data_IF_504095621066
#
_entry.id   IF_504095621066
#
_cell.length_a   1.000
_cell.length_b   1.000
_cell.length_c   1.000
_cell.angle_alpha   90.00
_cell.angle_beta   90.00
_cell.angle_gamma   90.00
#
_symmetry.space_group_name_H-M   'P 1'
#
loop_
_entity.id
_entity.type
_entity.pdbx_description
1 polymer ?
#
# COMPACT_ATOMS: atom_id res chain seq x y z
N UNK A 1 12.57 -20.61 -5.83
CA UNK A 1 11.56 -20.35 -5.57
C UNK A 1 10.65 -19.18 -5.19
N UNK A 2 10.54 -18.71 -6.73
CA UNK A 2 9.69 -17.59 -7.31
C UNK A 2 8.69 -18.44 -8.06
N UNK A 3 7.32 -18.06 -7.20
CA UNK A 3 6.06 -19.08 -7.96
C UNK A 3 5.36 -17.70 -8.59
N UNK A 4 4.84 -18.38 -10.24
CA UNK A 4 4.42 -17.35 -11.14
C UNK A 4 2.79 -16.90 -10.00
N UNK A 5 2.28 -16.07 -10.29
CA UNK A 5 1.01 -15.75 -10.33
C UNK A 5 0.28 -14.17 -10.94
N UNK A 6 -0.96 -14.63 -11.20
CA UNK A 6 -2.04 -13.36 -11.93
C UNK A 6 -1.41 -12.31 -11.53
N UNK A 7 -1.22 -12.33 -10.08
CA UNK A 7 -1.46 -10.83 -9.78
C UNK A 7 -0.96 -10.67 -8.21
N UNK A 8 -0.44 -9.70 -7.76
CA UNK A 8 -0.35 -9.80 -6.00
C UNK A 8 -1.81 -9.95 -5.25
N UNK A 9 -2.67 -9.76 -5.57
CA UNK A 9 -4.62 -9.42 -4.80
C UNK A 9 -4.70 -11.04 -5.01
N UNK A 10 -4.61 -11.88 -5.94
CA UNK A 10 -4.65 -13.28 -6.44
C UNK A 10 -4.12 -13.77 -5.21
N UNK A 11 -2.49 -13.54 -5.33
CA UNK A 11 -1.91 -14.26 -4.85
C UNK A 11 -2.29 -13.81 -2.95
N UNK A 12 -2.67 -12.62 -2.41
CA UNK A 12 -3.07 -12.41 -1.05
C UNK A 12 -4.45 -13.11 -0.99
N UNK A 13 -5.31 -13.40 -1.74
CA UNK A 13 -6.53 -14.15 -1.25
C UNK A 13 -6.13 -15.78 -1.48
N UNK A 14 -4.96 -16.19 -2.32
CA UNK A 14 -4.65 -17.56 -2.02
C UNK A 14 -4.13 -17.64 -0.62
N UNK A 15 -3.09 -16.74 -0.28
CA UNK A 15 -2.13 -17.19 0.95
C UNK A 15 -3.23 -17.40 1.99
N UNK A 16 -3.93 -16.18 2.15
CA UNK A 16 -5.38 -16.01 3.00
C UNK A 16 -6.19 -17.38 3.15
N UNK A 17 -6.72 -18.00 2.20
CA UNK A 17 -7.45 -19.27 2.31
C UNK A 17 -6.41 -20.19 2.30
N UNK A 18 -5.17 -20.42 2.08
CA UNK A 18 -4.07 -21.74 2.56
C UNK A 18 -3.48 -21.48 3.66
N UNK A 19 -3.41 -20.39 4.14
CA UNK A 19 -2.39 -20.16 5.69
C UNK A 19 -3.14 -20.25 6.68
N UNK A 20 -4.49 -19.78 6.55
CA UNK A 20 -5.55 -19.56 7.57
C UNK A 20 -6.99 -20.74 7.39
N UNK A 21 -7.56 -20.45 8.07
CA UNK A 21 -8.95 -21.50 8.13
C UNK A 21 -10.01 -20.15 8.34
N UNK A 22 -11.05 -20.67 7.55
CA UNK A 22 -12.51 -19.47 7.97
C UNK A 22 -12.52 -19.51 9.78
N UNK A 23 -13.06 -17.98 9.69
CA UNK A 23 -13.15 -16.81 10.96
C UNK A 23 -11.88 -17.04 11.40
N UNK A 24 -10.85 -17.34 11.42
CA UNK A 24 -9.77 -16.76 11.93
C UNK A 24 -9.75 -15.15 11.80
N UNK A 25 -8.64 -14.53 12.52
CA UNK A 25 -8.58 -13.40 12.03
C UNK A 25 -6.81 -13.11 11.12
N UNK A 26 -6.72 -12.09 10.47
CA UNK A 26 -6.15 -11.56 9.54
C UNK A 26 -6.23 -10.16 10.24
N UNK A 27 -4.34 -9.71 10.44
CA UNK A 27 -4.16 -8.42 10.79
C UNK A 27 -3.99 -7.50 9.60
N UNK A 28 -4.04 -6.58 9.34
CA UNK A 28 -3.72 -5.43 8.48
C UNK A 28 -3.23 -3.99 8.86
N UNK A 29 -2.22 -3.09 9.22
CA UNK A 29 -1.84 -1.71 9.67
C UNK A 29 -2.81 -1.30 8.67
N UNK A 30 -3.76 -0.35 9.16
CA UNK A 30 -4.53 0.50 8.43
C UNK A 30 -3.98 2.09 8.83
N UNK A 31 -4.45 2.90 7.96
CA UNK A 31 -4.77 3.18 6.77
C UNK A 31 -4.33 2.30 5.73
N UNK A 32 -4.39 1.50 5.15
CA UNK A 32 -3.94 0.31 3.95
C UNK A 32 -4.75 0.32 3.07
N UNK A 33 -4.07 -0.56 2.22
CA UNK A 33 -4.72 -0.59 0.54
C UNK A 33 -5.93 -1.28 0.72
N UNK A 34 -6.87 -0.85 0.16
CA UNK A 34 -8.55 -1.39 0.54
C UNK A 34 -9.17 -2.79 0.10
N UNK A 35 -8.05 -3.23 -0.97
CA UNK A 35 -8.43 -4.37 -1.69
C UNK A 35 -8.15 -5.47 -0.38
N UNK A 36 -6.98 -5.33 0.50
CA UNK A 36 -6.60 -6.85 1.76
C UNK A 36 -8.28 -6.56 2.59
N UNK A 37 -9.01 -5.98 2.48
CA UNK A 37 -9.87 -5.97 3.60
C UNK A 37 -11.36 -6.78 2.83
N UNK A 38 -10.99 -6.85 1.09
CA UNK A 38 -12.13 -7.64 0.27
C UNK A 38 -11.28 -8.98 0.31
N UNK A 39 -9.70 -9.33 0.52
CA UNK A 39 -9.18 -10.62 -0.12
C UNK A 39 -9.35 -11.12 1.72
N UNK A 40 -9.35 -10.49 2.52
CA UNK A 40 -10.05 -10.92 4.34
C UNK A 40 -11.32 -11.42 4.12
N UNK A 41 -12.05 -10.70 3.65
CA UNK A 41 -13.64 -10.95 3.96
C UNK A 41 -14.32 -11.96 3.01
N UNK A 42 -14.15 -11.65 1.74
CA UNK A 42 -14.42 -12.62 0.55
C UNK A 42 -13.58 -14.02 0.57
N UNK A 43 -12.81 -14.31 1.94
CA UNK A 43 -12.48 -15.63 2.01
C UNK A 43 -12.86 -15.97 3.12
N UNK A 44 -14.06 -15.46 4.01
CA UNK A 44 -14.65 -15.83 5.21
C UNK A 44 -13.50 -15.95 6.78
N UNK A 45 -12.70 -15.18 6.69
CA UNK A 45 -11.81 -14.44 7.69
C UNK A 45 -11.74 -13.19 8.47
N UNK A 46 -11.89 -12.50 9.49
CA UNK A 46 -11.87 -11.95 10.60
C UNK A 46 -10.65 -10.89 9.72
N UNK A 47 -11.00 -9.50 10.13
CA UNK A 47 -10.28 -8.46 9.62
C UNK A 47 -9.74 -7.91 11.08
N UNK A 48 -8.87 -7.83 11.41
CA UNK A 48 -8.45 -6.84 12.29
C UNK A 48 -7.37 -6.44 11.87
N UNK A 49 -7.99 -4.86 12.50
CA UNK A 49 -7.23 -3.49 12.04
C UNK A 49 -6.44 -3.08 13.45
N UNK A 50 -4.99 -3.17 12.84
CA UNK A 50 -4.16 -2.42 14.01
C UNK A 50 -3.79 -1.02 13.09
N UNK A 51 -4.11 0.19 13.78
CA UNK A 51 -4.49 1.39 12.97
C UNK A 51 -3.12 2.29 13.67
N UNK A 52 -2.28 2.56 12.74
CA UNK A 52 -0.97 3.19 13.06
C UNK A 52 -1.56 4.64 13.27
N UNK A 53 -0.68 5.08 14.50
CA UNK A 53 -0.33 6.26 15.08
C UNK A 53 -0.18 7.08 13.93
N UNK A 54 -0.92 8.45 13.99
CA UNK A 54 -0.59 9.51 13.10
C UNK A 54 -0.09 10.70 14.04
N UNK A 55 0.83 11.24 13.75
CA UNK A 55 1.73 12.21 15.10
C UNK A 55 0.88 14.32 14.41
N UNK A 56 0.86 13.83 12.88
CA UNK A 56 0.30 15.04 12.07
C UNK A 56 1.27 15.09 10.70
N UNK A 57 2.56 14.17 10.62
CA UNK A 57 3.16 14.30 10.09
C UNK A 57 3.42 13.34 9.37
N UNK A 58 4.25 11.66 10.32
CA UNK A 58 4.05 10.53 9.37
C UNK A 58 3.79 9.72 10.73
N UNK A 59 3.07 8.61 10.17
CA UNK A 59 2.99 6.78 11.23
C UNK A 59 3.62 6.62 11.85
N UNK A 60 3.77 5.87 12.93
CA UNK A 60 4.23 4.76 13.63
C UNK A 60 3.19 4.15 14.06
N UNK A 61 4.15 2.76 14.60
CA UNK A 61 3.40 1.57 14.98
C UNK A 61 2.96 1.90 16.30
N UNK A 62 1.81 1.67 16.87
CA UNK A 62 1.38 1.36 18.35
C UNK A 62 1.82 -0.48 18.80
N UNK A 63 2.75 -0.28 19.39
CA UNK A 63 3.62 -1.96 19.73
C UNK A 63 2.90 -2.52 20.65
N UNK A 64 2.59 -1.32 21.35
CA UNK A 64 1.22 -2.23 22.40
C UNK A 64 0.22 -3.39 21.82
N UNK A 65 -0.51 -2.04 21.36
CA UNK A 65 -1.70 -2.71 20.87
C UNK A 65 -1.35 -3.67 19.48
N UNK A 66 -0.16 -4.04 18.72
CA UNK A 66 -0.23 -4.33 18.02
C UNK A 66 0.74 -5.85 18.54
N UNK A 67 1.13 -6.20 19.77
CA UNK A 67 1.64 -7.20 20.48
C UNK A 67 0.15 -7.59 20.77
N UNK A 68 -0.47 -7.05 21.53
CA UNK A 68 -2.31 -7.49 22.10
C UNK A 68 -2.69 -8.32 20.98
N UNK A 69 -3.17 -7.95 19.95
CA UNK A 69 -3.53 -8.26 18.78
C UNK A 69 -3.05 -9.49 18.67
N UNK A 70 -2.01 -9.55 18.31
CA UNK A 70 -1.25 -10.83 17.54
C UNK A 70 -0.98 -12.05 18.47
N UNK A 71 -1.15 -11.77 19.88
CA UNK A 71 -1.37 -12.32 20.91
C UNK A 71 -2.71 -13.31 20.66
N UNK A 72 -3.85 -12.46 20.61
CA UNK A 72 -5.01 -13.34 20.26
C UNK A 72 -4.91 -15.27 19.31
N UNK A 73 -5.38 -15.80 19.94
CA UNK A 73 -4.68 -17.33 19.20
C UNK A 73 -5.71 -17.08 17.99
N UNK A 74 -6.50 -16.61 18.09
CA UNK A 74 -7.34 -16.54 16.25
C UNK A 74 -6.43 -15.51 15.08
N UNK A 75 -5.47 -14.57 15.43
CA UNK A 75 -4.98 -14.01 14.87
C UNK A 75 -3.65 -15.11 13.87
N UNK A 76 -3.48 -15.44 12.92
CA UNK A 76 -2.81 -16.34 12.14
C UNK A 76 -2.05 -15.86 11.26
N UNK A 77 -2.58 -14.58 10.78
CA UNK A 77 -1.98 -13.92 9.30
C UNK A 77 -1.87 -12.29 9.62
N UNK A 78 -0.56 -11.83 9.36
CA UNK A 78 -0.49 -10.61 9.62
C UNK A 78 -0.32 -10.31 7.54
N UNK A 79 -0.40 -9.33 7.05
CA UNK A 79 -0.76 -8.47 5.67
C UNK A 79 0.32 -7.47 5.96
N UNK A 80 1.28 -7.48 5.95
CA UNK A 80 2.22 -6.40 5.74
C UNK A 80 2.53 -5.48 4.33
N UNK A 81 2.09 -4.87 4.62
CA UNK A 81 2.05 -3.67 2.91
C UNK A 81 3.18 -2.78 3.09
N UNK A 82 4.39 -2.95 2.45
CA UNK A 82 5.65 -2.14 2.78
C UNK A 82 6.61 -2.06 1.06
N UNK A 83 6.48 -1.50 0.90
CA UNK A 83 6.41 0.28 1.16
C UNK A 83 4.61 0.17 0.88
N UNK A 84 4.01 0.82 2.22
CA UNK A 84 3.06 1.31 2.68
C UNK A 84 2.24 2.28 1.68
N UNK A 85 0.48 1.67 1.08
CA UNK A 85 -0.10 2.04 0.50
C UNK A 85 -1.42 2.25 1.09
N UNK A 86 -2.04 3.79 1.63
CA UNK A 86 -1.60 4.93 0.85
C UNK A 86 -0.52 6.13 1.17
N UNK A 87 0.37 6.01 2.22
CA UNK A 87 0.69 6.71 3.15
C UNK A 87 2.33 6.95 2.44
N UNK A 88 3.01 6.01 2.07
CA UNK A 88 4.57 5.91 0.97
C UNK A 88 5.22 5.30 2.15
N UNK A 89 4.89 5.45 3.74
CA UNK A 89 6.05 4.58 4.49
C UNK A 89 6.62 3.59 4.10
N UNK A 90 8.01 3.69 4.43
CA UNK A 90 9.29 2.55 4.55
C UNK A 90 9.67 2.42 6.23
N UNK A 91 9.24 0.78 6.31
CA UNK A 91 9.88 0.77 7.82
C UNK A 91 11.45 0.24 7.53
N UNK A 92 12.31 0.95 8.71
CA UNK A 92 13.47 0.27 8.62
C UNK A 92 13.46 -0.93 9.34
N UNK A 93 15.14 -1.68 9.31
CA UNK A 93 15.34 -2.51 9.46
C UNK A 93 14.50 -3.13 11.20
N UNK A 94 15.03 -2.19 12.08
CA UNK A 94 14.64 -2.74 13.46
C UNK A 94 13.53 -2.86 13.94
N UNK A 95 12.85 -2.09 13.04
CA UNK A 95 10.86 -1.99 13.19
C UNK A 95 10.56 -3.48 12.68
N UNK A 96 10.78 -3.47 11.04
CA UNK A 96 10.93 -5.00 10.41
C UNK A 96 11.01 -6.11 11.24
N UNK A 97 12.63 -6.38 11.68
CA UNK A 97 13.29 -7.54 13.20
C UNK A 97 12.12 -7.46 14.22
N UNK A 98 11.71 -6.02 14.35
CA UNK A 98 10.49 -6.15 15.88
C UNK A 98 9.16 -6.83 15.06
N UNK A 99 8.65 -6.52 13.91
CA UNK A 99 7.69 -7.16 13.85
C UNK A 99 7.36 -8.54 13.28
N UNK A 100 8.94 -9.15 12.92
CA UNK A 100 8.86 -10.59 12.50
C UNK A 100 8.80 -11.00 13.88
N UNK A 101 9.81 -10.82 15.06
CA UNK A 101 9.74 -11.36 16.18
C UNK A 101 8.62 -11.51 17.31
N UNK A 102 7.77 -9.96 17.06
CA UNK A 102 6.26 -10.83 17.66
C UNK A 102 5.83 -11.38 17.11
N UNK A 103 5.51 -11.39 15.90
CA UNK A 103 4.78 -12.40 14.78
C UNK A 103 5.21 -13.89 14.95
N UNK A 104 6.62 -14.31 14.97
CA UNK A 104 7.32 -15.28 15.68
C UNK A 104 6.74 -16.01 17.02
N UNK A 105 6.75 -14.85 17.78
CA UNK A 105 6.75 -15.35 18.93
C UNK A 105 5.32 -15.76 19.71
N UNK A 106 4.03 -15.33 18.69
CA UNK A 106 2.76 -15.78 18.67
C UNK A 106 1.98 -16.41 17.45
N UNK A 107 3.29 -17.30 16.90
CA UNK A 107 2.92 -18.25 15.68
C UNK A 107 1.84 -17.45 14.20
N UNK A 108 2.35 -16.43 14.08
CA UNK A 108 1.51 -15.56 13.23
C UNK A 108 2.35 -15.70 11.63
N UNK A 109 2.12 -16.21 10.78
CA UNK A 109 2.57 -15.70 9.50
C UNK A 109 2.40 -14.63 8.69
N UNK A 110 3.76 -13.84 8.36
CA UNK A 110 3.31 -12.77 7.96
C UNK A 110 3.11 -12.91 6.04
N UNK A 111 2.30 -12.09 5.47
CA UNK A 111 2.32 -12.15 3.79
C UNK A 111 2.89 -10.45 3.52
N UNK A 112 4.23 -10.13 3.44
CA UNK A 112 4.28 -9.07 2.59
C UNK A 112 4.03 -8.48 1.02
N UNK A 113 3.57 -7.42 1.30
CA UNK A 113 3.33 -7.19 0.13
C UNK A 113 4.34 -6.11 -0.48
N UNK A 114 5.11 -6.63 -1.28
CA UNK A 114 6.53 -5.26 -1.67
C UNK A 114 6.09 -5.06 -3.27
N UNK A 115 4.70 -5.16 -3.51
CA UNK A 115 4.37 -4.15 -5.06
C UNK A 115 4.94 -3.11 -5.65
N UNK A 116 5.06 -1.90 -4.36
CA UNK A 116 5.83 -0.64 -4.40
C UNK A 116 7.56 -0.66 -3.92
N UNK A 117 8.24 -2.13 -3.77
CA UNK A 117 9.50 -1.72 -3.46
C UNK A 117 10.79 -1.02 -4.34
N UNK A 118 10.79 -1.04 -5.82
CA UNK A 118 11.48 -0.48 -6.51
C UNK A 118 11.10 1.30 -6.92
N UNK A 119 9.91 1.96 -6.26
CA UNK A 119 9.48 2.75 -6.58
C UNK A 119 9.42 3.46 -4.86
N UNK A 120 10.83 3.54 -4.25
CA UNK A 120 11.30 4.20 -3.89
C UNK A 120 12.00 5.94 -3.84
N UNK A 121 12.08 7.00 -3.25
CA UNK A 121 12.55 8.00 -3.01
C UNK A 121 14.31 7.88 -3.48
N UNK A 122 14.70 8.90 -4.58
CA UNK A 122 16.13 8.95 -4.92
C UNK A 122 16.84 8.42 -3.77
N UNK A 123 17.84 7.38 -3.77
CA UNK A 123 18.60 7.71 -2.73
C UNK A 123 18.15 6.65 -1.06
N UNK A 124 17.04 6.23 -1.22
CA UNK A 124 16.37 5.74 -0.22
C UNK A 124 16.51 3.99 -0.51
N UNK A 125 17.11 3.67 0.77
CA UNK A 125 17.00 1.99 0.41
C UNK A 125 15.86 1.98 1.19
N UNK A 126 15.38 0.29 0.16
CA UNK A 126 14.34 -0.63 0.70
C UNK A 126 14.80 -1.84 0.80
N UNK A 127 14.08 -2.54 2.34
CA UNK A 127 14.31 -3.38 3.02
C UNK A 127 13.47 -4.46 2.53
N UNK A 128 13.52 -5.65 2.14
CA UNK A 128 12.28 -6.73 1.93
C UNK A 128 13.06 -7.65 2.93
N UNK A 129 11.29 -8.00 3.60
CA UNK A 129 11.01 -8.25 4.89
C UNK A 129 11.64 -9.41 5.16
N UNK A 130 11.71 -10.53 4.36
CA UNK A 130 12.59 -11.57 4.19
C UNK A 130 14.23 -11.57 4.47
N UNK A 131 14.75 -10.64 3.86
CA UNK A 131 16.21 -9.93 4.25
C UNK A 131 16.66 -9.82 5.52
N UNK A 132 15.54 -9.26 6.22
CA UNK A 132 15.91 -8.46 7.90
C UNK A 132 16.65 -9.88 8.52
N UNK A 133 16.22 -10.98 8.72
CA UNK A 133 16.94 -11.58 9.47
C UNK A 133 16.26 -13.66 9.25
N UNK A 134 17.00 -14.22 9.56
CA UNK A 134 16.28 -15.67 9.74
C UNK A 134 15.02 -16.19 10.21
N UNK A 135 14.29 -15.06 10.86
CA UNK A 135 13.12 -15.38 11.47
C UNK A 135 12.11 -14.91 10.58
N UNK A 136 12.26 -13.72 10.53
CA UNK A 136 11.82 -12.94 8.89
C UNK A 136 11.53 -13.97 8.14
N UNK A 137 12.54 -14.61 7.45
CA UNK A 137 12.34 -15.21 6.17
C UNK A 137 11.99 -16.53 6.49
N UNK A 138 11.83 -17.19 7.60
CA UNK A 138 11.37 -17.99 7.69
C UNK A 138 9.86 -18.32 7.96
N UNK A 139 9.34 -16.90 8.53
CA UNK A 139 7.91 -17.35 8.84
C UNK A 139 6.78 -16.18 7.63
N UNK A 140 7.68 -15.75 6.30
CA UNK A 140 7.37 -15.02 5.39
C UNK A 140 7.06 -15.40 4.12
N UNK A 141 5.91 -14.99 3.59
CA UNK A 141 5.46 -14.99 2.15
C UNK A 141 5.93 -13.75 1.26
N UNK A 142 6.54 -13.37 0.66
CA UNK A 142 6.67 -11.95 -0.23
C UNK A 142 5.78 -12.43 -1.08
N UNK A 143 4.85 -10.82 -1.77
CA UNK A 143 4.36 -10.99 -2.61
C UNK A 143 4.98 -9.83 -4.07
N UNK A 144 5.72 -9.46 -4.86
CA UNK A 144 6.37 -8.62 -5.85
C UNK A 144 5.78 -8.31 -7.13
N UNK A 145 5.87 -7.64 -7.52
CA UNK A 145 5.58 -7.38 -9.34
C UNK A 145 6.03 -6.41 -9.84
N UNK A 146 6.07 -6.76 -11.39
CA UNK A 146 6.55 -5.82 -12.02
C UNK A 146 5.49 -4.66 -12.91
N UNK A 147 4.20 -4.62 -12.41
CA UNK A 147 3.27 -4.22 -12.62
C UNK A 147 3.06 -2.48 -11.90
N UNK A 148 3.65 -2.28 -10.55
CA UNK A 148 3.65 -0.98 -10.51
C UNK A 148 5.30 -0.52 -11.01
N UNK A 149 5.79 -0.94 -10.52
CA UNK A 149 7.18 -0.32 -11.62
C UNK A 149 7.28 -0.10 -12.92
N UNK A 150 6.87 -0.84 -13.48
CA UNK A 150 6.79 -0.57 -14.65
C UNK A 150 5.63 -0.39 -15.75
N UNK A 151 4.40 0.07 -14.79
CA UNK A 151 3.17 0.41 -15.67
C UNK A 151 2.72 -1.17 -16.41
N UNK A 152 3.33 -2.06 -16.14
CA UNK A 152 2.68 -3.31 -16.59
C UNK A 152 1.19 -4.59 -16.09
N UNK A 153 0.67 -3.42 -15.27
CA UNK A 153 -0.79 -4.28 -14.74
C UNK A 153 -1.19 -4.96 -15.83
N UNK A 154 -1.64 -4.36 -16.84
CA UNK A 154 -2.44 -4.94 -17.94
C UNK A 154 -1.88 -6.68 -17.95
N UNK A 155 -0.76 -6.93 -17.93
CA UNK A 155 -0.16 -7.95 -18.02
C UNK A 155 -0.37 -9.40 -17.43
N UNK A 156 -1.22 -8.70 -15.98
CA UNK A 156 -1.56 -9.82 -14.85
C UNK A 156 -0.16 -10.87 -14.56
N UNK A 157 0.95 -10.19 -13.88
CA UNK A 157 2.26 -10.88 -13.31
C UNK A 157 2.43 -10.53 -12.47
N UNK A 158 2.81 -11.22 -11.64
CA UNK A 158 3.50 -11.08 -9.97
C UNK A 158 4.35 -12.53 -9.39
N UNK A 159 4.65 -12.68 -8.62
CA UNK A 159 5.58 -13.65 -8.38
C UNK A 159 5.29 -13.83 -6.42
N UNK A 160 4.98 -14.76 -5.90
CA UNK A 160 5.06 -15.53 -4.87
C UNK A 160 6.56 -15.93 -4.55
N UNK A 161 7.28 -15.34 -3.70
CA UNK A 161 8.50 -16.07 -2.54
C UNK A 161 8.39 -16.57 -1.13
N UNK A 162 9.18 -17.16 -1.05
CA UNK A 162 8.95 -18.35 0.62
C UNK A 162 10.36 -19.11 0.58
N UNK A 163 11.06 -19.13 1.19
CA UNK A 163 12.48 -19.43 1.88
C UNK A 163 11.75 -20.77 2.24
N UNK A 164 10.41 -20.68 3.27
CA UNK A 164 10.37 -21.99 4.28
C UNK A 164 9.66 -23.28 3.11
N UNK A 165 10.19 -24.00 2.97
CA UNK A 165 9.78 -25.44 1.79
C UNK A 165 7.98 -25.30 1.93
N UNK A 166 7.95 -25.56 3.42
CA UNK A 166 6.31 -26.12 3.78
C UNK A 166 5.60 -24.76 3.40
N UNK A 167 5.53 -23.06 3.75
CA UNK A 167 5.17 -22.16 3.09
C UNK A 167 5.13 -22.08 1.91
N UNK A 168 6.44 -22.24 0.69
CA UNK A 168 6.53 -22.39 -0.60
C UNK A 168 5.75 -23.60 -1.15
N UNK A 169 5.32 -24.49 -0.18
CA UNK A 169 4.66 -25.81 -0.86
C UNK A 169 3.18 -25.27 -0.69
N UNK A 170 2.99 -25.02 0.28
CA UNK A 170 1.08 -24.56 0.43
C UNK A 170 1.16 -23.63 -0.18
N UNK A 171 1.52 -22.53 -0.62
CA UNK A 171 1.61 -21.58 -1.47
C UNK A 171 1.64 -22.15 -3.19
N UNK A 172 2.40 -22.38 -3.52
CA UNK A 172 2.64 -23.67 -4.80
C UNK A 172 1.19 -24.28 -5.08
N UNK A 173 0.75 -25.34 -3.75
CA UNK A 173 -0.27 -25.84 -4.36
C UNK A 173 -1.78 -24.53 -4.12
N UNK A 174 -1.41 -23.79 -4.13
CA UNK A 174 -2.68 -22.69 -3.27
C UNK A 174 -3.09 -22.37 -4.67
N UNK A 175 -2.18 -21.68 -5.67
CA UNK A 175 -2.21 -21.40 -6.61
C UNK A 175 -2.64 -21.69 -7.78
N UNK A 176 -2.12 -22.94 -8.18
CA UNK A 176 -2.80 -23.93 -8.98
C UNK A 176 -4.09 -24.45 -8.45
N UNK A 177 -4.57 -24.36 -7.13
CA UNK A 177 -5.91 -24.73 -7.24
C UNK A 177 -6.52 -23.64 -7.27
N UNK A 178 -6.21 -22.25 -7.40
CA UNK A 178 -7.19 -21.32 -7.58
C UNK A 178 -7.15 -20.39 -8.91
N UNK A 179 -6.15 -21.65 -9.80
CA UNK A 179 -5.95 -21.73 -11.05
C UNK A 179 -5.36 -19.87 -11.42
N UNK A 180 -4.47 -19.59 -10.98
CA UNK A 180 -3.60 -18.23 -10.66
C UNK A 180 -2.02 -18.44 -10.95
N UNK A 181 -1.62 -19.53 -11.21
CA UNK A 181 -0.68 -20.09 -11.41
C UNK A 181 0.01 -19.92 -12.62
N UNK A 182 -0.91 -19.46 -13.89
CA UNK A 182 -1.15 -19.65 -15.24
C UNK A 182 -0.54 -18.16 -15.94
N UNK A 183 0.81 -18.25 -16.86
CA UNK A 183 1.18 -16.93 -17.12
C UNK A 183 0.43 -16.91 -18.16
N UNK A 184 0.03 -15.94 -19.11
CA UNK A 184 -0.23 -15.41 -20.20
C UNK A 184 0.84 -15.32 -20.99
N UNK A 185 0.16 -15.03 -22.84
CA UNK A 185 1.82 -15.73 -23.30
C UNK A 185 3.12 -14.08 -23.26
N UNK A 186 2.99 -12.95 -22.97
CA UNK A 186 3.34 -11.97 -22.80
C UNK A 186 4.07 -11.41 -21.61
N UNK A 187 3.24 -12.27 -20.20
CA UNK A 187 3.72 -12.11 -19.16
C UNK A 187 5.44 -12.23 -18.70
N UNK A 188 5.97 -13.17 -18.91
CA UNK A 188 7.13 -13.93 -18.64
C UNK A 188 8.37 -13.17 -19.73
N UNK A 189 7.95 -12.74 -20.98
CA UNK A 189 8.77 -12.04 -22.02
C UNK A 189 8.80 -10.42 -21.02
N UNK A 190 7.47 -9.70 -20.68
CA UNK A 190 7.95 -8.61 -20.90
C UNK A 190 8.00 -8.21 -18.98
N UNK A 191 8.00 -9.45 -18.34
CA UNK A 191 8.74 -9.42 -16.87
C UNK A 191 9.98 -9.23 -17.03
N UNK A 192 10.98 -10.29 -17.93
CA UNK A 192 12.03 -9.86 -17.98
C UNK A 192 12.80 -9.13 -18.56
N UNK A 193 11.98 -8.85 -19.90
CA UNK A 193 12.33 -7.44 -20.42
C UNK A 193 12.45 -6.01 -19.39
N UNK A 194 11.59 -5.81 -18.75
CA UNK A 194 11.62 -4.99 -18.19
C UNK A 194 12.78 -5.04 -16.53
N UNK A 195 12.77 -5.69 -16.15
CA UNK A 195 13.60 -6.10 -15.10
C UNK A 195 15.39 -6.14 -15.63
N UNK A 196 15.53 -6.47 -16.70
CA UNK A 196 16.68 -7.06 -17.79
C UNK A 196 17.36 -5.38 -18.38
N UNK A 197 16.04 -4.73 -18.86
CA UNK A 197 16.52 -3.36 -19.96
C UNK A 197 15.55 -2.12 -18.74
N UNK A 198 15.41 -2.13 -17.81
CA UNK A 198 14.12 -1.08 -17.70
C UNK A 198 14.92 0.00 -16.18
N UNK A 199 16.27 -0.49 -15.85
CA UNK A 199 16.58 0.37 -14.58
C UNK A 199 16.73 1.86 -14.79
N UNK A 200 17.74 2.51 -16.49
CA UNK A 200 17.65 3.52 -16.57
C UNK A 200 16.02 4.57 -16.30
N UNK A 201 15.47 3.78 -16.96
CA UNK A 201 14.17 4.15 -17.08
C UNK A 201 13.03 4.32 -15.70
N UNK A 202 13.79 3.31 -15.03
CA UNK A 202 13.43 3.16 -13.82
C UNK A 202 13.60 4.49 -12.65
N UNK A 203 15.03 4.55 -12.37
CA UNK A 203 15.59 5.44 -12.46
C UNK A 203 15.42 7.32 -12.34
N UNK A 204 15.00 7.47 -13.76
CA UNK A 204 13.85 8.37 -14.67
C UNK A 204 12.87 8.66 -13.89
N UNK A 205 11.87 7.71 -13.92
CA UNK A 205 10.86 7.53 -13.67
C UNK A 205 11.13 8.17 -12.15
N UNK A 206 11.40 7.31 -11.28
CA UNK A 206 11.51 7.89 -9.96
C UNK A 206 11.76 9.14 -9.24
N UNK A 207 12.80 9.74 -9.87
CA UNK A 207 13.22 11.59 -10.25
C UNK A 207 12.14 12.59 -10.24
N UNK A 208 11.20 11.93 -11.66
CA UNK A 208 10.54 12.59 -12.45
C UNK A 208 8.89 12.74 -11.11
N UNK A 209 8.35 11.77 -10.32
CA UNK A 209 7.83 10.98 -9.49
C UNK A 209 8.13 11.93 -8.37
N UNK A 210 9.45 12.43 -8.27
CA UNK A 210 10.05 13.10 -6.89
C UNK A 210 9.32 14.72 -7.37
N UNK A 211 9.64 15.17 -8.61
CA UNK A 211 9.99 15.97 -8.48
C UNK A 211 8.16 16.56 -8.75
N UNK A 212 7.36 15.82 -8.77
CA UNK A 212 5.71 15.98 -8.91
C UNK A 212 5.71 16.30 -7.40
N UNK A 213 6.23 15.34 -6.76
CA UNK A 213 5.41 14.96 -5.10
C UNK A 213 6.02 16.36 -4.48
N UNK A 214 7.15 17.09 -4.89
CA UNK A 214 8.14 17.99 -4.92
C UNK A 214 6.93 19.30 -5.03
N UNK A 215 6.73 19.41 -6.14
CA UNK A 215 5.44 20.87 -6.59
C UNK A 215 4.31 20.80 -5.85
N UNK A 216 3.94 19.65 -5.61
CA UNK A 216 2.64 19.50 -4.89
C UNK A 216 3.24 20.13 -3.72
N UNK A 217 3.73 19.58 -3.24
CA UNK A 217 4.02 20.01 -1.36
C UNK A 217 4.29 21.25 -1.66
N UNK A 218 5.01 22.27 -2.28
CA UNK A 218 5.52 23.79 -2.44
C UNK A 218 3.47 24.01 -3.07
N UNK A 219 2.90 23.41 -3.79
CA UNK A 219 1.86 24.18 -3.88
C UNK A 219 0.53 24.36 -2.90
N UNK A 220 0.98 23.36 -1.64
CA UNK A 220 0.10 22.78 -1.13
C UNK A 220 0.09 24.06 0.03
N UNK A 221 1.68 24.12 0.06
CA UNK A 221 2.06 25.15 1.04
C UNK A 221 1.96 26.59 1.25
N UNK A 222 1.94 26.74 -0.17
CA UNK A 222 1.67 28.23 -0.80
C UNK A 222 0.02 28.47 -0.63
N UNK A 223 -0.73 27.85 -1.50
CA UNK A 223 -2.01 28.08 -2.20
C UNK A 223 -3.06 27.31 -1.11
N UNK A 224 -2.96 25.88 -0.12
CA UNK A 224 -3.52 25.55 0.29
C UNK A 224 -2.77 25.09 1.67
N UNK A 225 -2.93 26.11 2.54
CA UNK A 225 -1.87 25.36 4.17
C UNK A 225 -2.53 24.63 4.82
N UNK A 226 -3.93 24.57 4.61
CA UNK A 226 -4.38 23.48 5.45
C UNK A 226 -4.70 21.85 5.09
N UNK A 227 -4.38 21.91 4.01
CA UNK A 227 -3.98 20.29 3.34
C UNK A 227 -2.49 20.17 3.73
N UNK A 228 -1.89 19.06 4.11
CA UNK A 228 -0.47 18.65 4.25
C UNK A 228 -0.19 17.50 3.63
N UNK A 229 1.16 17.00 2.90
CA UNK A 229 0.90 16.20 2.57
C UNK A 229 1.71 14.93 3.43
N UNK A 230 1.35 13.92 3.97
CA UNK A 230 1.93 13.04 4.79
C UNK A 230 3.29 12.55 4.58
N UNK A 231 4.38 12.16 5.47
CA UNK A 231 5.62 11.96 4.82
C UNK A 231 5.57 10.44 4.86
N UNK A 232 5.70 10.30 3.56
CA UNK A 232 6.22 9.05 2.86
C UNK A 232 7.54 9.09 1.59
N UNK A 233 8.38 8.04 2.11
CA UNK A 233 9.93 7.91 0.92
C UNK A 233 9.53 6.97 -0.34
N UNK A 234 8.46 6.35 -0.24
CA UNK A 234 7.96 5.29 -1.82
C UNK A 234 6.32 6.16 -2.50
N UNK A 235 6.57 5.09 -3.19
CA UNK A 235 5.23 4.97 -4.50
C UNK A 235 5.32 6.54 -5.16
N UNK A 236 4.03 6.82 -5.98
CA UNK A 236 3.48 7.57 -7.16
C UNK A 236 2.36 8.52 -6.11
N UNK A 237 2.15 7.90 -5.11
CA UNK A 237 0.73 7.95 -4.22
C UNK A 237 1.01 9.57 -3.63
N UNK A 238 0.04 10.29 -3.39
CA UNK A 238 0.30 11.20 -1.86
C UNK A 238 -1.13 11.16 -1.16
N UNK A 239 -0.47 10.85 0.04
CA UNK A 239 -1.57 11.10 0.98
C UNK A 239 -1.53 12.60 2.03
N UNK A 240 -2.79 13.02 2.28
CA UNK A 240 -3.41 14.36 1.92
C UNK A 240 -4.14 14.90 3.19
N UNK A 241 -3.72 15.32 4.21
CA UNK A 241 -4.53 15.37 5.72
C UNK A 241 -5.58 16.58 5.27
N UNK A 242 -6.70 16.10 5.26
CA UNK A 242 -7.34 17.66 5.12
C UNK A 242 -7.98 17.68 6.30
N UNK A 243 -8.09 17.30 7.57
CA UNK A 243 -9.06 17.15 8.71
C UNK A 243 -8.87 18.17 8.91
N UNK A 244 -7.62 19.86 9.03
CA UNK A 244 -8.47 21.02 9.62
C UNK A 244 -9.82 21.58 8.41
N UNK A 245 -9.77 20.83 7.06
CA UNK A 245 -11.35 21.29 6.20
C UNK A 245 -12.55 20.25 6.33
N UNK A 246 -12.08 18.90 6.37
CA UNK A 246 -13.03 18.30 6.59
C UNK A 246 -13.07 17.23 7.81
N UNK A 247 -14.32 16.38 8.16
CA UNK A 247 -14.15 15.12 8.71
C UNK A 247 -14.63 13.98 7.90
N UNK A 248 -14.88 14.15 6.58
CA UNK A 248 -14.91 12.77 5.55
C UNK A 248 -14.41 13.67 4.40
N UNK A 249 -13.13 12.17 3.97
CA UNK A 249 -12.57 12.37 2.84
C UNK A 249 -13.49 11.97 1.73
N UNK A 250 -14.46 10.96 1.95
CA UNK A 250 -15.41 10.40 0.83
C UNK A 250 -16.24 11.94 0.59
N UNK A 251 -16.82 12.81 1.45
CA UNK A 251 -17.32 13.58 1.28
C UNK A 251 -17.00 14.83 0.20
N UNK A 252 -15.75 15.12 0.40
CA UNK A 252 -15.01 15.87 0.05
C UNK A 252 -14.26 15.28 -1.25
N UNK A 253 -13.98 14.35 -1.44
CA UNK A 253 -13.45 13.65 -2.58
C UNK A 253 -14.80 13.82 -3.78
N UNK A 254 -16.01 13.25 -3.28
CA UNK A 254 -17.17 13.23 -4.19
C UNK A 254 -17.54 15.17 -4.60
N UNK A 255 -17.61 16.06 -3.86
CA UNK A 255 -17.61 17.91 -3.82
C UNK A 255 -16.42 17.98 -5.20
N UNK A 256 -15.05 17.75 -4.56
CA UNK A 256 -14.15 17.87 -5.59
C UNK A 256 -14.46 17.20 -6.84
N UNK A 257 -14.62 15.83 -7.07
CA UNK A 257 -15.13 15.54 -8.01
C UNK A 257 -16.36 15.87 -9.07
N UNK A 258 -17.35 16.72 -7.61
CA UNK A 258 -18.42 17.64 -8.71
C UNK A 258 -18.07 18.84 -8.86
N UNK A 259 -17.24 19.49 -8.81
CA UNK A 259 -17.06 21.02 -8.64
C UNK A 259 -16.42 21.21 -10.06
N UNK A 260 -14.79 20.05 -9.68
CA UNK A 260 -13.75 20.82 -10.84
C UNK A 260 -13.56 19.55 -11.55
N UNK A 261 -14.43 18.02 -11.63
CA UNK A 261 -13.84 16.91 -12.95
C UNK A 261 -12.71 16.39 -12.04
N UNK A 262 -11.99 16.93 -10.92
CA UNK A 262 -10.85 15.91 -10.83
C UNK A 262 -10.85 14.97 -9.50
N UNK A 263 -10.21 13.33 -10.34
CA UNK A 263 -10.52 12.77 -9.54
C UNK A 263 -9.41 12.22 -8.44
N UNK A 264 -10.04 12.12 -7.16
CA UNK A 264 -9.00 12.48 -6.17
C UNK A 264 -9.71 10.80 -5.13
N UNK A 265 -9.19 9.98 -4.64
CA UNK A 265 -9.47 8.90 -3.78
C UNK A 265 -9.74 9.65 -2.25
N UNK A 266 -10.78 9.15 -1.96
CA UNK A 266 -11.00 9.15 -0.29
C UNK A 266 -11.08 8.57 0.77
N UNK A 267 -10.44 9.06 1.63
CA UNK A 267 -9.59 8.47 2.88
C UNK A 267 -9.86 7.12 3.78
N UNK A 268 -11.34 7.34 3.84
CA UNK A 268 -12.36 6.23 4.28
C UNK A 268 -12.56 4.95 3.75
N UNK A 269 -12.15 4.71 2.64
CA UNK A 269 -11.69 3.48 2.03
C UNK A 269 -10.15 2.43 2.32
N UNK A 270 -9.45 2.98 2.76
CA UNK A 270 -8.37 2.48 3.54
C UNK A 270 -8.43 2.10 5.00
N UNK A 271 -9.60 2.04 5.78
CA UNK A 271 -10.08 1.70 7.07
C UNK A 271 -9.83 2.84 8.02
N UNK A 272 -9.46 2.23 9.50
CA UNK A 272 -9.15 3.15 10.42
C UNK A 272 -8.29 4.08 9.98
N UNK A 273 -8.13 5.26 10.51
CA UNK A 273 -7.20 6.04 10.49
C UNK A 273 -6.95 7.20 9.30
N UNK A 274 -8.23 6.94 7.73
CA UNK A 274 -8.10 7.29 6.92
C UNK A 274 -9.18 8.39 6.48
N UNK A 275 -9.78 8.49 7.98
CA UNK A 275 -11.07 9.95 7.65
C UNK A 275 -10.45 11.08 7.45
N UNK A 276 -10.85 12.03 6.52
CA UNK A 276 -10.64 13.31 6.61
C UNK A 276 -8.87 13.14 5.81
N UNK A 277 -8.44 12.44 5.08
CA UNK A 277 -7.45 12.47 3.96
C UNK A 277 -8.17 11.50 2.48
N UNK A 278 -7.53 12.76 1.57
CA UNK A 278 -7.72 11.95 0.47
C UNK A 278 -6.01 11.69 -0.60
N UNK A 279 -6.09 10.67 -1.15
CA UNK A 279 -5.51 9.92 -2.19
C UNK A 279 -4.82 10.59 -3.44
N UNK A 280 -4.02 11.04 -3.45
CA UNK A 280 -3.15 11.32 -5.27
C UNK A 280 -2.66 10.64 -5.73
N UNK A 281 -2.65 10.46 -6.82
CA UNK A 281 -1.92 9.86 -7.58
C UNK A 281 -0.94 10.72 -8.62
N UNK A 282 0.52 10.79 -8.26
CA UNK A 282 0.91 12.05 -9.15
C UNK A 282 2.01 11.38 -10.25
N UNK A 283 1.83 10.03 -10.25
CA UNK A 283 2.47 9.28 -11.49
C UNK A 283 1.95 9.64 -12.97
N UNK A 284 2.21 10.69 -13.60
CA UNK A 284 1.49 11.43 -14.89
C UNK A 284 2.18 12.49 -14.85
N UNK A 285 1.91 13.88 -16.28
CA UNK A 285 2.56 14.17 -16.57
C UNK A 285 3.00 15.26 -15.67
N UNK A 286 3.64 16.34 -15.71
CA UNK A 286 4.13 17.44 -14.91
C UNK A 286 2.71 18.28 -15.09
N UNK A 287 2.42 18.98 -16.19
CA UNK A 287 0.87 19.43 -16.84
C UNK A 287 -0.47 18.95 -16.24
N UNK A 288 -0.14 17.90 -16.44
CA UNK A 288 -1.75 17.07 -15.48
C UNK A 288 -1.51 17.03 -14.00
N UNK A 289 -0.80 17.31 -13.31
CA UNK A 289 -0.41 17.65 -11.81
C UNK A 289 -0.48 18.67 -11.28
N UNK A 290 -0.20 19.95 -12.31
CA UNK A 290 -0.61 21.00 -12.22
C UNK A 290 -2.13 21.64 -12.50
N UNK A 291 -2.53 20.92 -13.26
CA UNK A 291 -4.17 21.17 -13.44
C UNK A 291 -4.61 20.52 -12.52
N UNK A 292 -4.47 19.56 -12.06
CA UNK A 292 -5.01 18.76 -10.93
C UNK A 292 -4.63 19.39 -9.82
N UNK A 293 -3.90 19.77 -9.51
CA UNK A 293 -4.05 21.11 -8.31
C UNK A 293 -4.71 22.48 -7.64
N UNK A 294 -4.58 22.57 -9.30
CA UNK A 294 -5.57 24.22 -9.46
C UNK A 294 -6.73 23.49 -9.55
N UNK A 295 -7.70 22.41 -9.81
CA UNK A 295 -8.64 22.45 -9.63
C UNK A 295 -9.03 22.26 -8.06
N UNK A 296 -7.62 21.39 -7.51
CA UNK A 296 -8.45 21.07 -5.62
C UNK A 296 -8.01 21.77 -5.06
N UNK A 297 -7.50 23.51 -5.75
CA UNK A 297 -7.27 24.91 -4.88
C UNK A 297 -9.08 25.53 -5.29
N UNK A 298 -9.43 25.14 -6.16
CA UNK A 298 -10.69 25.84 -6.98
C UNK A 298 -11.43 25.46 -5.93
N UNK A 299 -11.46 23.98 -5.44
CA UNK A 299 -13.00 22.95 -4.86
C UNK A 299 -12.55 23.25 -3.29
N UNK A 300 -11.18 23.58 -2.94
CA UNK A 300 -11.31 23.98 -1.22
C UNK A 300 -11.60 25.26 -1.20
N UNK A 301 -12.05 26.35 -2.09
CA UNK A 301 -11.84 27.72 -1.81
C UNK A 301 -13.79 27.21 -2.33
N UNK A 302 -14.36 26.79 -3.05
CA UNK A 302 -15.68 26.55 -3.27
C UNK A 302 -16.73 25.99 -1.90
N UNK A 303 -15.73 24.70 -1.16
CA UNK A 303 -16.25 23.99 -0.08
C UNK A 303 -16.32 24.47 1.09
N UNK A 304 -15.24 25.66 1.43
CA UNK A 304 -14.57 26.36 2.23
C UNK A 304 -16.52 27.72 2.61
N UNK A 305 -16.16 28.08 1.14
CA UNK A 305 -17.40 29.09 1.00
C UNK A 305 -19.08 28.30 1.15
N UNK A 306 -19.25 27.43 1.12
CA UNK A 306 -20.55 26.32 1.45
C UNK A 306 -20.46 26.38 2.88
N UNK A 307 -19.52 25.72 3.38
CA UNK A 307 -19.81 25.70 5.03
C UNK A 307 -19.79 27.08 5.74
N UNK A 308 -19.04 28.09 5.07
CA UNK A 308 -19.61 29.61 6.08
C UNK A 308 -20.89 29.30 5.81
N UNK A 309 -21.49 29.27 4.69
CA UNK A 309 -23.30 29.52 4.50
C UNK A 309 -24.07 28.23 5.45
N UNK A 310 -23.47 27.67 5.64
CA UNK A 310 -24.38 26.63 6.22
C UNK A 310 -24.04 26.50 7.72
N UNK A 311 -23.64 27.04 8.70
CA UNK A 311 -23.05 27.87 9.90
C UNK A 311 -23.85 29.18 10.11
#
# INVERSE_FOLDING_TARGET
KLIFTTGVIPALSSAVRKLTTPAENVLIQTPVYNNFFNSIRNNGRNVVENELLYDGKEYRIDWEKLEQQLADPQTTLMILCNPQNPAGNIWDRETLARIGALCKQYDVIVVSDEIHCDLTKPGTEYIPFASVDDTCRDISVTCIAPTKTFNLAGLQTAAVYAENSILHHRMWRQLNTDEVAEPNAFAIQATIAAFQYGEEWLDELREYVEKNKQYVTEFLQEKIPLIHPVAGDATYLMWLDCRKITESGRQFAKFIRKTSGLYVSGGNQYGKGGEGFLRVNVATSKLVVEDGMQRLYESVDAWLKEEKISK
#
